data_IF_841271963413
#
_entry.id   IF_841271963413
#
_cell.length_a   1.000
_cell.length_b   1.000
_cell.length_c   1.000
_cell.angle_alpha   90.00
_cell.angle_beta   90.00
_cell.angle_gamma   90.00
#
_symmetry.space_group_name_H-M   'P 1'
#
loop_
_entity.id
_entity.type
_entity.pdbx_description
1 polymer ?
#
# COMPACT_ATOMS: atom_id res chain seq x y z
N UNK A 1 31.83 -26.01 -31.32
CA UNK A 1 30.86 -25.53 -31.20
C UNK A 1 29.97 -25.72 -30.07
N UNK A 2 30.34 -25.22 -28.52
CA UNK A 2 29.30 -25.56 -27.60
C UNK A 2 28.37 -24.72 -26.75
N UNK A 3 26.93 -24.79 -27.40
CA UNK A 3 26.50 -23.94 -26.72
C UNK A 3 25.99 -24.10 -25.43
N UNK A 4 26.72 -23.23 -24.42
CA UNK A 4 26.10 -23.33 -23.42
C UNK A 4 25.01 -22.02 -22.70
N UNK A 5 24.14 -23.15 -22.90
CA UNK A 5 22.48 -22.01 -22.25
C UNK A 5 22.62 -21.66 -21.02
N UNK A 6 23.03 -20.54 -20.51
CA UNK A 6 22.72 -19.72 -19.50
C UNK A 6 21.35 -19.83 -19.08
N UNK A 7 21.06 -20.63 -18.15
CA UNK A 7 19.36 -20.47 -17.51
C UNK A 7 19.68 -19.19 -16.76
N UNK A 8 17.95 -18.33 -16.99
CA UNK A 8 17.61 -17.30 -16.68
C UNK A 8 17.72 -16.87 -14.91
N UNK A 9 18.42 -16.57 -14.08
CA UNK A 9 18.82 -15.94 -13.35
C UNK A 9 17.36 -15.19 -12.64
N UNK A 10 16.47 -15.86 -11.87
CA UNK A 10 15.64 -15.60 -11.24
C UNK A 10 15.90 -14.45 -10.38
N UNK A 11 15.31 -13.14 -10.85
CA UNK A 11 15.79 -11.70 -10.37
C UNK A 11 15.30 -11.70 -8.36
N UNK A 12 16.37 -11.94 -7.72
CA UNK A 12 15.47 -11.77 -5.95
C UNK A 12 15.17 -10.01 -6.38
N UNK A 13 14.38 -10.12 -6.73
CA UNK A 13 13.87 -8.39 -6.12
C UNK A 13 13.83 -8.25 -4.83
N UNK A 14 15.03 -7.80 -4.14
CA UNK A 14 15.26 -7.41 -2.95
C UNK A 14 14.25 -6.36 -2.33
N UNK A 15 13.51 -6.94 -1.79
CA UNK A 15 12.23 -6.10 -1.19
C UNK A 15 12.75 -4.72 -0.11
N UNK A 16 12.59 -3.73 -0.45
CA UNK A 16 13.17 -2.50 -0.04
C UNK A 16 12.76 -2.40 1.38
N UNK A 17 13.40 -3.09 2.66
CA UNK A 17 12.32 -2.67 3.94
C UNK A 17 12.46 -1.46 4.08
N UNK A 18 10.91 -0.77 4.38
CA UNK A 18 10.54 0.37 4.92
C UNK A 18 10.88 0.52 6.39
N UNK A 19 11.86 0.60 6.68
CA UNK A 19 11.85 0.36 8.45
C UNK A 19 12.44 1.81 9.01
N UNK A 20 11.79 2.86 8.48
CA UNK A 20 11.16 4.24 9.17
C UNK A 20 10.37 4.80 9.29
N UNK A 21 10.42 5.64 10.47
CA UNK A 21 9.12 6.28 10.74
C UNK A 21 9.01 7.57 9.70
N UNK A 22 7.28 7.92 9.49
CA UNK A 22 7.40 8.92 8.31
C UNK A 22 6.67 10.03 8.97
N UNK A 23 5.96 11.01 8.15
CA UNK A 23 5.00 12.17 8.49
C UNK A 23 4.26 12.04 7.57
N UNK A 24 3.22 12.10 8.10
CA UNK A 24 2.13 12.09 7.55
C UNK A 24 1.70 13.34 6.04
N UNK A 25 1.81 13.19 5.07
CA UNK A 25 1.19 14.77 4.27
C UNK A 25 -0.23 14.98 4.17
N UNK A 26 -0.83 14.16 4.58
CA UNK A 26 -2.23 14.33 4.80
C UNK A 26 -2.19 15.11 5.86
N UNK A 27 -2.72 14.10 7.15
CA UNK A 27 -2.63 14.58 8.44
C UNK A 27 -1.72 15.25 9.19
N UNK A 28 -0.34 15.33 8.89
CA UNK A 28 1.12 15.99 9.02
C UNK A 28 1.22 15.01 10.96
N UNK A 29 0.93 14.27 11.43
CA UNK A 29 1.07 13.30 12.13
C UNK A 29 2.61 12.91 11.88
N UNK A 30 3.69 12.53 13.17
CA UNK A 30 4.85 11.63 13.10
C UNK A 30 4.36 9.80 13.37
N UNK A 31 4.42 9.57 12.20
CA UNK A 31 3.84 8.03 12.39
C UNK A 31 5.33 6.80 12.47
N UNK A 32 5.18 6.41 13.51
CA UNK A 32 6.77 5.53 14.10
C UNK A 32 6.43 4.46 13.16
N UNK A 33 7.42 3.07 13.63
CA UNK A 33 7.73 2.14 13.09
C UNK A 33 6.50 0.96 13.61
N UNK A 34 6.01 0.17 13.16
CA UNK A 34 5.02 -0.40 13.99
C UNK A 34 5.31 -1.41 15.00
N UNK A 35 5.09 -1.59 16.10
CA UNK A 35 5.82 -2.31 17.38
C UNK A 35 5.57 -3.74 16.58
N UNK A 36 4.64 -3.85 16.16
CA UNK A 36 5.31 -5.44 15.51
C UNK A 36 4.07 -6.04 14.16
N UNK A 37 4.61 -6.87 13.03
CA UNK A 37 3.93 -6.86 12.02
C UNK A 37 4.19 -5.90 10.95
N UNK A 38 4.06 -5.93 9.59
CA UNK A 38 3.24 -4.76 8.92
C UNK A 38 4.58 -3.91 8.48
N UNK A 39 5.76 -4.01 8.13
CA UNK A 39 6.93 -3.71 7.33
C UNK A 39 6.84 -3.17 5.99
N UNK A 40 5.48 -3.26 5.69
CA UNK A 40 5.11 -2.76 4.04
C UNK A 40 3.51 -2.17 4.25
N UNK A 41 3.58 -1.33 5.62
CA UNK A 41 2.18 -0.34 5.77
C UNK A 41 2.50 0.63 4.60
N UNK A 42 1.33 1.10 3.71
CA UNK A 42 1.29 1.79 2.81
C UNK A 42 0.26 3.32 2.78
N UNK A 43 0.00 3.65 4.14
CA UNK A 43 -1.00 4.22 4.35
C UNK A 43 -0.19 4.68 5.83
N UNK A 44 -0.78 6.30 6.32
CA UNK A 44 -1.29 6.59 7.84
C UNK A 44 -1.91 5.67 8.18
N UNK A 45 -1.88 5.14 10.19
CA UNK A 45 -2.75 4.14 10.65
C UNK A 45 -3.92 5.00 11.08
N UNK A 46 -3.74 6.61 11.50
CA UNK A 46 -4.73 7.71 11.91
C UNK A 46 -5.39 8.30 11.30
N UNK A 47 -5.03 8.05 9.91
CA UNK A 47 -5.77 8.95 8.58
C UNK A 47 -6.35 7.99 7.63
N UNK A 48 -5.98 6.92 7.25
CA UNK A 48 -5.54 5.88 5.81
C UNK A 48 -5.18 6.71 4.77
N UNK A 49 -4.89 7.77 4.95
CA UNK A 49 -4.61 8.13 3.62
C UNK A 49 -2.84 7.73 2.71
N UNK A 50 -2.55 7.76 1.87
CA UNK A 50 -1.32 6.82 1.31
C UNK A 50 -1.00 7.83 0.68
N UNK A 51 0.66 7.63 0.05
CA UNK A 51 1.10 8.56 -1.13
C UNK A 51 1.46 7.28 -2.72
N UNK A 52 1.27 7.99 -3.38
CA UNK A 52 1.86 7.51 -4.63
C UNK A 52 2.89 7.24 -4.99
N UNK A 53 3.55 6.50 -4.40
CA UNK A 53 5.03 5.92 -4.60
C UNK A 53 5.40 4.58 -5.66
N UNK A 54 4.66 3.88 -5.36
CA UNK A 54 4.98 2.58 -6.12
C UNK A 54 4.18 2.29 -7.72
N UNK A 55 4.27 1.97 -8.64
CA UNK A 55 4.03 1.56 -9.53
C UNK A 55 2.89 0.88 -9.97
N UNK A 56 2.83 -0.01 -10.86
CA UNK A 56 2.33 -1.47 -11.06
C UNK A 56 2.89 -2.33 -10.38
N UNK A 57 3.84 -2.37 -9.53
CA UNK A 57 4.36 -3.44 -8.56
C UNK A 57 4.54 -2.80 -7.28
N UNK A 58 3.36 -3.55 -6.10
CA UNK A 58 3.52 -3.22 -4.73
C UNK A 58 5.02 -3.11 -4.16
N UNK A 59 5.62 -2.27 -3.63
CA UNK A 59 6.92 -1.95 -3.10
C UNK A 59 7.67 -1.69 -4.45
N UNK A 60 7.33 -1.27 -5.56
CA UNK A 60 8.91 -1.12 -6.28
C UNK A 60 9.07 0.54 -6.24
N UNK A 61 8.08 1.17 -5.70
CA UNK A 61 8.09 2.83 -5.14
C UNK A 61 8.84 3.69 -6.62
N UNK A 62 8.42 2.99 -8.07
CA UNK A 62 8.63 3.32 -9.21
C UNK A 62 7.68 4.38 -9.57
N UNK A 63 6.96 5.01 -9.19
CA UNK A 63 5.58 5.81 -9.08
C UNK A 63 6.35 7.34 -8.98
N UNK A 64 6.68 7.98 -10.40
CA UNK A 64 6.78 9.63 -10.42
C UNK A 64 5.21 10.64 -9.81
N UNK A 65 4.27 9.79 -10.07
CA UNK A 65 3.46 10.86 -9.66
C UNK A 65 3.11 11.34 -7.99
N UNK A 66 3.51 10.90 -7.05
CA UNK A 66 3.81 11.17 -5.68
C UNK A 66 2.64 11.85 -4.78
N UNK A 67 1.46 11.84 -5.21
CA UNK A 67 0.46 12.62 -5.02
C UNK A 67 -0.54 11.82 -3.91
N UNK A 68 -0.73 12.29 -2.70
CA UNK A 68 -1.48 11.58 -1.95
C UNK A 68 -2.77 10.58 -2.96
N UNK A 69 -3.15 9.70 -2.04
CA UNK A 69 -4.16 8.93 -2.28
C UNK A 69 -4.83 8.85 -1.35
N UNK A 70 -6.18 9.16 -1.37
CA UNK A 70 -7.16 9.14 -0.56
C UNK A 70 -7.83 7.82 0.05
N UNK A 71 -8.24 7.64 1.11
CA UNK A 71 -8.83 6.09 1.29
C UNK A 71 -10.70 6.27 0.52
N UNK A 72 -10.96 5.89 -0.51
CA UNK A 72 -12.60 5.91 -0.51
C UNK A 72 -13.34 4.85 -0.69
N UNK A 73 -12.92 4.07 0.27
CA UNK A 73 -13.61 3.03 0.59
C UNK A 73 -13.23 1.91 1.28
N UNK A 74 -13.63 0.42 1.60
CA UNK A 74 -13.02 -0.08 1.95
C UNK A 74 -14.31 -1.37 1.41
N UNK A 75 -13.37 -3.08 1.48
CA UNK A 75 -14.21 -4.33 0.46
C UNK A 75 -13.12 -5.22 1.82
N UNK A 76 -14.41 -6.39 2.17
CA UNK A 76 -13.95 -7.62 2.09
C UNK A 76 -13.29 -8.50 1.02
N UNK A 77 -12.56 -9.43 1.55
CA UNK A 77 -11.80 -10.17 0.49
C UNK A 77 -13.13 -11.70 0.72
N UNK A 78 -13.24 -12.73 -0.26
CA UNK A 78 -13.86 -13.93 0.32
C UNK A 78 -13.74 -14.47 1.71
N UNK A 79 -11.99 -14.65 2.09
CA UNK A 79 -10.83 -14.99 2.88
C UNK A 79 -11.12 -14.10 3.82
N UNK A 80 -12.17 -13.13 4.03
CA UNK A 80 -12.43 -12.36 5.73
C UNK A 80 -11.33 -11.05 5.05
N UNK A 81 -10.64 -10.95 4.79
CA UNK A 81 -9.52 -9.94 4.63
C UNK A 81 -9.93 -8.70 4.34
N UNK A 82 -9.64 -7.56 5.32
CA UNK A 82 -10.15 -6.47 4.94
C UNK A 82 -9.55 -5.48 3.82
N UNK A 83 -9.92 -5.03 2.90
CA UNK A 83 -9.00 -4.32 2.43
C UNK A 83 -9.48 -2.70 2.28
N UNK A 84 -8.40 -1.96 2.36
CA UNK A 84 -9.21 -0.11 1.81
C UNK A 84 -8.65 -0.11 0.47
N UNK A 85 -9.60 0.86 -0.09
CA UNK A 85 -9.29 1.35 -1.57
C UNK A 85 -8.70 2.79 -1.74
N UNK A 86 -7.39 2.82 -2.16
CA UNK A 86 -7.02 4.35 -2.20
C UNK A 86 -7.33 4.65 -3.73
N UNK A 87 -7.25 5.79 -3.81
CA UNK A 87 -7.74 6.28 -5.38
C UNK A 87 -6.42 7.80 -5.32
N UNK A 88 -5.95 7.58 -6.53
CA UNK A 88 -4.59 8.79 -5.97
C UNK A 88 -5.08 10.19 -6.52
N UNK A 89 -5.26 11.02 -5.82
CA UNK A 89 -5.73 12.41 -6.23
C UNK A 89 -4.76 13.30 -7.22
N UNK A 90 -3.86 12.89 -8.03
CA UNK A 90 -2.75 13.71 -8.82
C UNK A 90 -3.36 12.48 -10.42
N UNK A 91 -3.73 11.28 -10.83
CA UNK A 91 -3.69 10.55 -11.94
C UNK A 91 -4.33 9.69 -12.03
N UNK A 92 -5.11 9.79 -10.82
CA UNK A 92 -6.76 8.61 -10.61
C UNK A 92 -5.84 7.34 -10.33
N UNK A 93 -5.25 7.09 -10.24
CA UNK A 93 -4.61 5.27 -9.66
C UNK A 93 -5.25 4.56 -8.74
N UNK A 94 -6.13 3.50 -8.78
CA UNK A 94 -6.69 3.04 -7.51
C UNK A 94 -5.90 1.73 -7.32
N UNK A 95 -5.42 1.56 -6.31
CA UNK A 95 -5.04 0.88 -5.29
C UNK A 95 -5.48 0.21 -4.01
N UNK A 96 -5.17 -1.14 -3.76
CA UNK A 96 -6.32 -1.78 -2.47
C UNK A 96 -5.06 -2.34 -1.59
N UNK A 97 -5.12 -1.99 -0.39
CA UNK A 97 -3.98 -2.22 0.31
C UNK A 97 -4.84 -2.95 1.72
N UNK A 98 -4.42 -3.88 2.48
CA UNK A 98 -5.08 -4.41 3.47
C UNK A 98 -4.63 -3.61 4.70
N UNK A 99 -5.57 -4.08 6.03
CA UNK A 99 -5.51 -3.03 6.84
C UNK A 99 -4.37 -3.81 7.39
N UNK A 100 -4.18 -2.66 8.32
CA UNK A 100 -2.98 -3.43 9.90
C UNK A 100 -3.12 -2.82 11.09
N UNK A 101 -2.65 -3.82 11.83
CA UNK A 101 -3.52 -3.81 13.55
C UNK A 101 -3.63 -2.51 14.54
N UNK A 102 -2.17 -1.50 13.94
CA UNK A 102 -2.24 -0.03 14.03
C UNK A 102 -3.46 0.91 13.47
N UNK A 103 -4.33 0.43 12.69
CA UNK A 103 -4.77 1.26 11.45
C UNK A 103 -6.19 1.78 12.66
N UNK A 104 -6.64 3.05 12.78
CA UNK A 104 -7.39 3.59 13.46
C UNK A 104 -8.65 2.97 13.39
N UNK A 105 -9.39 2.16 13.88
CA UNK A 105 -10.67 1.32 13.88
C UNK A 105 -11.92 2.38 13.66
N UNK A 106 -12.13 3.43 13.84
CA UNK A 106 -13.26 4.47 13.65
C UNK A 106 -13.03 5.10 12.55
N UNK A 107 -11.60 5.37 11.99
CA UNK A 107 -11.54 6.01 10.68
C UNK A 107 -12.03 4.60 9.42
N UNK A 108 -11.45 3.64 10.13
CA UNK A 108 -11.47 2.64 9.26
C UNK A 108 -13.31 2.25 8.63
N UNK A 109 -14.13 2.39 10.11
CA UNK A 109 -15.59 1.99 9.85
C UNK A 109 -16.32 3.28 9.35
N UNK A 110 -16.04 4.79 9.20
CA UNK A 110 -16.39 5.42 8.26
C UNK A 110 -16.09 5.32 7.10
N UNK A 111 -15.43 4.89 6.69
CA UNK A 111 -14.55 4.49 5.09
C UNK A 111 -16.43 3.53 4.37
N UNK A 112 -17.10 4.18 3.01
CA UNK A 112 -17.63 2.99 2.73
C UNK A 112 -17.60 1.77 2.17
N UNK A 113 -18.86 0.92 2.67
CA UNK A 113 -18.20 -0.50 1.92
C UNK A 113 -18.71 -0.82 0.54
N UNK A 114 -17.55 -0.65 -0.24
CA UNK A 114 -17.82 -1.22 -1.58
C UNK A 114 -17.84 -2.64 -2.64
N UNK A 115 -18.84 -2.93 -3.48
CA UNK A 115 -18.46 -3.90 -4.35
C UNK A 115 -16.82 -4.34 -4.41
N UNK A 116 -16.32 -6.09 -3.77
CA UNK A 116 -14.74 -6.26 -4.31
C UNK A 116 -14.62 -6.12 -6.03
N UNK A 117 -13.50 -5.50 -6.10
CA UNK A 117 -13.13 -5.25 -7.33
C UNK A 117 -13.29 -6.86 -8.17
N UNK A 118 -13.98 -6.91 -9.73
CA UNK A 118 -13.64 -8.34 -10.17
C UNK A 118 -12.08 -8.51 -10.70
N UNK A 119 -12.15 -9.71 -10.78
CA UNK A 119 -10.73 -9.84 -10.82
C UNK A 119 -10.23 -9.78 -12.41
#
# INVERSE_FOLDING_TARGET
MEFDGEQPRRRDRKRVEVSEGFKCRHCRNFIGIPPSGGRNRNHCPLCLYSLHVDGKTPGDRASDCRSLMQPTGMFYRPNGEQMVVHTCLGCGFVRYNRIAADDNPVVLAELPLVEPPTR
#
